data_IF_686782971594
#
_entry.id   IF_686782971594
#
_cell.length_a   1.000
_cell.length_b   1.000
_cell.length_c   1.000
_cell.angle_alpha   90.00
_cell.angle_beta   90.00
_cell.angle_gamma   90.00
#
_symmetry.space_group_name_H-M   'P 1'
#
loop_
_entity.id
_entity.type
_entity.pdbx_description
1 polymer ?
#
# COMPACT_ATOMS: atom_id res chain seq x y z
N UNK A 1 11.06 4.77 -14.85
CA UNK A 1 10.17 5.42 -13.89
C UNK A 1 10.73 4.96 -12.49
N UNK A 2 9.84 5.30 -11.63
CA UNK A 2 10.21 5.07 -10.15
C UNK A 2 10.48 3.71 -9.54
N UNK A 3 11.11 3.68 -8.92
CA UNK A 3 11.30 2.13 -8.36
C UNK A 3 10.03 1.36 -7.51
N UNK A 4 9.73 0.38 -7.57
CA UNK A 4 8.57 0.65 -6.96
C UNK A 4 8.67 0.28 -5.28
N UNK A 5 7.96 0.31 -4.42
CA UNK A 5 8.17 0.65 -3.07
C UNK A 5 8.01 -0.41 -2.58
N UNK A 6 7.92 -1.68 -2.81
CA UNK A 6 8.41 -2.87 -2.51
C UNK A 6 9.95 -3.05 -2.59
N UNK A 7 10.93 -2.65 -3.09
CA UNK A 7 12.60 -2.07 -2.92
C UNK A 7 12.63 -1.45 -1.38
N UNK A 8 12.32 -0.79 -0.71
CA UNK A 8 11.92 -0.61 0.67
C UNK A 8 11.02 -1.11 1.84
N UNK A 9 10.89 -2.36 1.33
CA UNK A 9 9.26 -2.98 2.64
C UNK A 9 10.33 -4.07 3.16
N UNK A 10 12.12 -3.37 3.34
CA UNK A 10 12.84 -3.89 4.56
C UNK A 10 12.39 -3.13 5.79
N UNK A 11 11.83 -1.62 6.01
CA UNK A 11 11.65 -1.01 6.77
C UNK A 11 9.96 -1.30 6.82
N UNK A 12 8.32 -1.84 7.20
CA UNK A 12 7.37 -1.99 7.36
C UNK A 12 6.70 -0.56 7.14
N UNK A 13 7.09 -0.47 8.39
CA UNK A 13 6.72 0.71 9.09
C UNK A 13 7.18 2.06 8.74
N UNK A 14 7.64 1.99 7.17
CA UNK A 14 7.63 3.04 6.51
C UNK A 14 6.26 3.29 5.65
N UNK A 15 5.89 2.72 5.45
CA UNK A 15 4.60 2.48 4.88
C UNK A 15 3.48 2.97 5.82
N UNK A 16 3.05 3.14 6.89
CA UNK A 16 2.27 3.70 7.62
C UNK A 16 1.90 5.06 7.57
N UNK A 17 0.44 5.63 6.76
CA UNK A 17 0.66 6.98 7.07
C UNK A 17 0.28 7.10 5.46
N UNK A 18 1.25 6.40 4.92
CA UNK A 18 1.29 7.13 3.44
C UNK A 18 0.07 6.38 2.53
N UNK A 19 -0.10 7.35 0.96
CA UNK A 19 -0.61 6.98 0.62
C UNK A 19 -0.54 6.23 -0.58
N UNK A 20 -1.09 5.08 -0.56
CA UNK A 20 -0.20 4.27 -1.69
C UNK A 20 -1.00 3.02 -2.35
N UNK A 21 -0.79 2.95 -3.82
CA UNK A 21 -1.83 1.96 -4.46
C UNK A 21 -0.95 0.45 -4.46
N UNK A 22 -1.95 -0.48 -4.19
CA UNK A 22 -1.92 -1.75 -4.00
C UNK A 22 -2.28 -2.44 -5.05
N UNK A 23 -1.58 -3.00 -5.93
CA UNK A 23 -1.86 -3.64 -7.06
C UNK A 23 -1.83 -5.19 -6.77
N UNK A 24 -3.56 -5.91 -6.76
CA UNK A 24 -3.50 -7.34 -6.74
C UNK A 24 -3.45 -7.90 -8.45
N UNK A 25 -4.06 -9.16 -8.11
CA UNK A 25 -3.86 -9.97 -9.45
C UNK A 25 -4.67 -9.77 -9.85
N UNK A 26 -6.02 -9.31 -9.06
CA UNK A 26 -7.48 -9.15 -9.73
C UNK A 26 -8.11 -7.92 -10.13
N UNK A 27 -7.03 -6.90 -8.88
CA UNK A 27 -7.59 -4.81 -9.00
C UNK A 27 -6.39 -4.14 -8.27
N UNK A 28 -6.66 -3.12 -8.32
CA UNK A 28 -5.63 -1.97 -7.85
C UNK A 28 -6.48 -1.31 -6.40
N UNK A 29 -5.84 -1.22 -5.87
CA UNK A 29 -6.73 -0.55 -4.28
C UNK A 29 -5.50 0.83 -4.32
N UNK A 30 -6.18 1.95 -4.05
CA UNK A 30 -5.81 3.15 -3.56
C UNK A 30 -6.39 3.77 -2.06
N UNK A 31 -5.15 4.24 -1.32
CA UNK A 31 -5.49 4.55 -0.29
C UNK A 31 -4.67 4.91 0.57
N UNK A 32 -4.32 4.95 2.26
CA UNK A 32 -4.00 5.53 3.30
C UNK A 32 -3.46 4.22 3.82
N UNK A 33 -2.34 3.77 3.63
CA UNK A 33 -1.95 2.58 4.82
C UNK A 33 -2.39 2.82 6.47
N UNK A 34 -3.40 2.56 7.09
CA UNK A 34 -3.22 2.69 8.72
C UNK A 34 -2.57 1.77 9.57
N UNK A 35 -2.79 0.68 8.79
CA UNK A 35 -1.91 -0.13 9.80
C UNK A 35 -1.72 -1.59 8.74
N UNK A 36 -0.31 -2.06 9.43
CA UNK A 36 0.26 -3.59 9.17
C UNK A 36 0.49 -4.58 10.06
N UNK A 37 -0.36 -5.16 9.68
CA UNK A 37 -0.55 -6.17 11.26
C UNK A 37 0.73 -7.40 11.25
N UNK A 38 1.38 -7.82 12.01
CA UNK A 38 1.84 -8.40 12.26
C UNK A 38 2.02 -9.92 11.55
N UNK A 39 0.80 -10.60 11.29
CA UNK A 39 0.81 -11.63 10.27
C UNK A 39 0.66 -11.19 8.87
N UNK A 40 1.06 -9.93 8.61
CA UNK A 40 1.04 -9.68 7.05
C UNK A 40 -0.13 -8.88 6.33
N UNK A 41 -1.28 -8.54 7.66
CA UNK A 41 -2.29 -8.29 6.55
C UNK A 41 -1.86 -6.52 6.60
N UNK A 42 -2.58 -6.02 5.46
CA UNK A 42 -2.33 -4.63 5.49
C UNK A 42 -3.77 -4.29 5.50
N UNK A 43 -3.83 -3.09 6.07
CA UNK A 43 -4.93 -2.57 6.16
C UNK A 43 -5.31 -1.15 5.16
N UNK A 44 -6.26 -0.76 4.62
CA UNK A 44 -5.69 0.21 3.57
C UNK A 44 -7.22 1.12 3.42
N UNK A 45 -6.86 2.32 3.57
CA UNK A 45 -8.63 3.28 4.02
C UNK A 45 -8.50 4.09 2.18
N UNK A 46 -9.58 3.61 1.73
CA UNK A 46 -9.76 4.43 0.33
C UNK A 46 -10.33 5.82 0.68
N UNK A 47 -10.58 6.62 -0.17
CA UNK A 47 -10.89 8.05 -0.22
C UNK A 47 -12.36 8.10 0.10
N UNK A 48 -12.76 6.65 -0.46
CA UNK A 48 -14.60 7.28 0.39
C UNK A 48 -14.31 6.58 1.82
N UNK A 49 -13.49 6.39 2.37
CA UNK A 49 -13.51 5.63 4.12
C UNK A 49 -13.74 4.09 4.03
N UNK A 50 -13.81 3.43 2.59
CA UNK A 50 -13.50 2.57 2.99
C UNK A 50 -12.35 1.29 3.42
N UNK A 51 -12.51 0.23 4.48
CA UNK A 51 -11.60 -0.27 4.64
C UNK A 51 -11.63 -1.97 3.46
N UNK A 52 -9.96 -1.81 3.44
CA UNK A 52 -9.22 -3.20 2.30
C UNK A 52 -8.42 -3.05 3.46
N UNK A 53 -9.16 -5.05 3.55
CA UNK A 53 -8.27 -5.97 4.50
C UNK A 53 -7.06 -6.56 2.98
N UNK A 54 -5.81 -6.92 2.97
CA UNK A 54 -5.54 -6.76 2.14
C UNK A 54 -3.77 -7.94 2.56
N UNK A 55 -4.04 -8.99 2.58
CA UNK A 55 -2.44 -10.33 2.73
C UNK A 55 -1.56 -9.52 1.69
N UNK A 56 -0.25 -9.19 2.19
CA UNK A 56 0.69 -9.05 2.15
C UNK A 56 0.93 -9.65 0.45
N UNK A 57 0.95 -11.23 1.17
CA UNK A 57 1.73 -11.94 0.27
C UNK A 57 0.46 -12.05 -1.42
N UNK A 58 -0.66 -11.13 -1.01
CA UNK A 58 -1.44 -11.51 -2.47
C UNK A 58 -0.60 -10.09 -3.55
N UNK A 59 0.17 -9.09 -2.74
CA UNK A 59 0.32 -8.01 -3.25
C UNK A 59 1.32 -8.33 -4.58
N UNK A 60 0.86 -7.89 -5.95
CA UNK A 60 1.77 -8.04 -6.92
C UNK A 60 2.63 -6.73 -7.12
N UNK A 61 1.87 -5.71 -6.89
CA UNK A 61 3.32 -4.04 -7.08
C UNK A 61 2.43 -3.41 -6.26
N UNK A 62 3.30 -2.46 -5.19
CA UNK A 62 2.49 -1.52 -4.56
C UNK A 62 3.98 -0.10 -4.97
N UNK A 63 2.56 0.77 -4.65
CA UNK A 63 3.80 2.01 -5.37
C UNK A 63 3.04 3.27 -4.28
N UNK A 64 3.94 4.62 -4.12
CA UNK A 64 3.25 5.26 -3.34
C UNK A 64 2.69 6.08 -4.34
N UNK A 65 1.96 6.46 -4.06
CA UNK A 65 1.18 7.61 -4.41
C UNK A 65 1.65 9.11 -4.51
N UNK A 66 2.51 9.95 -5.36
CA UNK A 66 3.62 11.12 -5.00
C UNK A 66 2.66 12.35 -5.34
N UNK A 67 1.95 12.61 -4.99
CA UNK A 67 1.20 13.65 -5.50
C UNK A 67 2.04 15.06 -5.75
N UNK A 68 2.49 15.71 -5.32
CA UNK A 68 3.66 15.98 -5.43
C UNK A 68 4.68 16.22 -6.25
N UNK A 69 4.64 15.64 -6.75
CA UNK A 69 5.92 15.00 -8.13
C UNK A 69 6.13 16.65 -9.00
N UNK A 70 5.98 16.87 -8.60
CA UNK A 70 5.59 17.78 -9.41
C UNK A 70 6.79 17.46 -10.21
#
# INVERSE_FOLDING_TARGET
GPAPLLARWQDKSNIIGRNLTVQLCDRSITGICDALEPDGRLNIIDIDGNVHLITVGDVVLMGEVNATNN
#
